data_IF_415524658502
#
_entry.id   IF_415524658502
#
_cell.length_a   1.000
_cell.length_b   1.000
_cell.length_c   1.000
_cell.angle_alpha   90.00
_cell.angle_beta   90.00
_cell.angle_gamma   90.00
#
_symmetry.space_group_name_H-M   'P 1'
#
loop_
_entity.id
_entity.type
_entity.pdbx_description
1 polymer ?
#
# COMPACT_ATOMS: atom_id res chain seq x y z
N UNK A 1 -24.28 9.05 -17.21
CA UNK A 1 -24.66 8.31 -15.98
C UNK A 1 -25.09 9.03 -14.77
N UNK A 2 -25.84 8.53 -13.90
CA UNK A 2 -26.04 8.22 -12.55
C UNK A 2 -25.15 7.32 -11.58
N UNK A 3 -24.54 8.25 -11.06
CA UNK A 3 -23.60 7.82 -9.60
C UNK A 3 -24.66 8.07 -8.41
N UNK A 4 -24.27 7.02 -7.14
CA UNK A 4 -24.87 6.79 -5.87
C UNK A 4 -23.47 7.24 -5.22
N UNK A 5 -23.77 8.18 -4.02
CA UNK A 5 -22.55 8.63 -3.58
C UNK A 5 -22.71 8.32 -1.71
N UNK A 6 -21.99 7.91 -1.27
CA UNK A 6 -22.10 7.53 0.19
C UNK A 6 -21.24 8.88 0.78
N UNK A 7 -21.41 9.79 2.00
CA UNK A 7 -20.85 10.44 2.34
C UNK A 7 -20.44 10.21 3.95
N UNK A 8 -19.39 11.10 4.16
CA UNK A 8 -18.88 10.43 5.89
C UNK A 8 -19.58 10.55 6.67
N UNK A 9 -21.06 11.90 6.40
CA UNK A 9 -21.89 11.95 7.53
C UNK A 9 -22.90 10.94 7.59
N UNK A 10 -22.87 10.29 6.71
CA UNK A 10 -23.83 9.15 6.03
C UNK A 10 -25.32 9.36 5.23
N UNK A 11 -25.21 10.86 4.62
CA UNK A 11 -25.68 11.17 3.88
C UNK A 11 -25.39 10.31 2.35
N UNK A 12 -26.57 9.91 1.50
CA UNK A 12 -26.71 9.62 0.31
C UNK A 12 -26.90 10.87 -0.63
N UNK A 13 -26.40 10.64 -1.75
CA UNK A 13 -26.78 11.30 -2.95
C UNK A 13 -26.62 10.95 -4.14
N UNK A 14 -27.29 11.29 -5.38
CA UNK A 14 -27.21 10.75 -6.82
C UNK A 14 -26.67 11.88 -7.88
N UNK A 15 -25.43 11.86 -7.95
CA UNK A 15 -24.81 12.80 -9.25
C UNK A 15 -25.26 12.15 -10.58
N UNK A 16 -25.24 13.26 -11.77
CA UNK A 16 -25.59 13.12 -12.74
C UNK A 16 -24.54 13.11 -13.35
N UNK A 17 -23.71 12.93 -14.64
CA UNK A 17 -22.35 13.38 -14.88
C UNK A 17 -22.61 12.75 -16.57
N UNK A 18 -22.02 13.15 -17.60
CA UNK A 18 -21.46 12.55 -18.42
C UNK A 18 -20.24 11.43 -18.35
N UNK A 19 -18.92 11.74 -17.63
CA UNK A 19 -18.21 10.44 -16.77
C UNK A 19 -18.22 10.59 -15.39
N UNK A 20 -17.48 9.50 -15.23
CA UNK A 20 -16.97 8.99 -13.92
C UNK A 20 -15.75 8.48 -13.81
N UNK A 21 -14.45 8.70 -13.03
CA UNK A 21 -13.52 8.44 -13.20
C UNK A 21 -13.12 7.99 -12.21
N UNK A 22 -12.53 6.59 -11.45
CA UNK A 22 -12.51 5.69 -10.16
C UNK A 22 -11.13 6.18 -9.76
N UNK A 23 -10.60 7.15 -9.11
CA UNK A 23 -9.33 7.38 -8.42
C UNK A 23 -9.29 6.90 -6.77
N UNK A 24 -10.40 6.17 -6.43
CA UNK A 24 -10.33 6.03 -4.57
C UNK A 24 -9.19 4.81 -4.88
N UNK A 25 -7.94 4.43 -5.35
CA UNK A 25 -7.01 3.80 -4.83
C UNK A 25 -7.37 1.99 -5.61
N UNK A 26 -6.31 1.32 -4.66
CA UNK A 26 -6.40 -0.42 -5.48
C UNK A 26 -7.78 -1.02 -5.00
N UNK A 27 -8.12 -0.95 -3.68
CA UNK A 27 -9.56 -1.26 -3.66
C UNK A 27 -10.88 -0.10 -3.62
N UNK A 28 -10.56 0.18 -5.36
CA UNK A 28 -11.70 1.09 -5.56
C UNK A 28 -13.17 0.51 -5.62
N UNK A 29 -13.87 1.51 -5.05
CA UNK A 29 -15.36 1.11 -5.38
C UNK A 29 -16.11 1.14 -6.18
N UNK A 30 -15.79 2.36 -7.09
CA UNK A 30 -15.92 2.29 -8.59
C UNK A 30 -15.54 1.10 -9.46
N UNK A 31 -14.16 0.32 -9.63
CA UNK A 31 -14.44 -0.86 -10.14
C UNK A 31 -15.43 -1.86 -9.81
N UNK A 32 -15.56 -2.05 -8.81
CA UNK A 32 -16.41 -2.88 -7.78
C UNK A 32 -17.81 -2.87 -8.48
N UNK A 33 -18.39 -1.68 -8.30
CA UNK A 33 -19.62 -1.10 -8.74
C UNK A 33 -20.02 -1.68 -9.78
N UNK A 34 -18.96 -1.66 -10.58
CA UNK A 34 -18.84 -1.92 -12.35
C UNK A 34 -18.90 -3.61 -12.61
N UNK A 35 -18.54 -3.98 -11.53
CA UNK A 35 -18.07 -5.25 -11.87
C UNK A 35 -16.84 -6.17 -12.45
N UNK A 36 -15.94 -5.10 -12.69
CA UNK A 36 -14.63 -5.22 -13.31
C UNK A 36 -13.56 -6.08 -12.69
N UNK A 37 -13.48 -7.46 -13.62
CA UNK A 37 -12.71 -8.23 -12.84
C UNK A 37 -11.40 -7.57 -12.74
N UNK A 38 -10.42 -7.60 -11.16
CA UNK A 38 -9.15 -6.91 -11.10
C UNK A 38 -8.19 -8.67 -11.42
N UNK A 39 -8.04 -9.17 -12.21
CA UNK A 39 -7.18 -10.51 -12.67
C UNK A 39 -5.89 -10.16 -11.51
N UNK A 40 -5.30 -11.32 -10.96
CA UNK A 40 -3.87 -10.97 -10.34
C UNK A 40 -3.72 -11.57 -9.13
N UNK A 41 -2.40 -11.96 -8.85
CA UNK A 41 -1.94 -12.49 -7.35
C UNK A 41 -1.08 -11.26 -6.59
N UNK A 42 -1.30 -11.54 -5.66
CA UNK A 42 -0.13 -11.14 -4.79
C UNK A 42 1.24 -11.56 -5.23
N UNK A 43 2.35 -11.08 -5.51
CA UNK A 43 3.50 -11.58 -5.94
C UNK A 43 4.44 -12.18 -4.39
N UNK A 44 4.06 -11.06 -3.50
CA UNK A 44 4.59 -10.64 -2.29
C UNK A 44 3.28 -10.46 -1.32
N UNK A 45 3.30 -11.49 -0.28
CA UNK A 45 2.39 -11.05 1.07
C UNK A 45 3.61 -10.31 2.11
N UNK A 46 3.05 -9.41 3.05
CA UNK A 46 3.32 -9.31 4.08
C UNK A 46 4.88 -8.98 4.15
N UNK A 47 5.01 -7.27 3.54
CA UNK A 47 6.08 -6.59 3.22
C UNK A 47 5.73 -5.57 4.72
N UNK A 48 7.22 -5.40 5.27
CA UNK A 48 7.14 -4.45 6.63
C UNK A 48 7.83 -3.42 6.20
N UNK A 49 7.44 -2.06 5.97
CA UNK A 49 7.41 -0.60 6.05
C UNK A 49 7.79 -0.04 7.63
N UNK A 50 8.94 0.73 8.06
CA UNK A 50 9.83 1.12 8.81
C UNK A 50 10.10 2.38 8.57
N UNK A 51 9.99 3.74 8.83
CA UNK A 51 10.52 4.73 8.79
C UNK A 51 11.71 4.69 10.38
N UNK A 52 12.67 4.89 10.19
CA UNK A 52 13.74 4.58 11.41
C UNK A 52 14.60 5.46 11.38
N UNK A 53 15.07 6.07 12.68
CA UNK A 53 16.42 6.95 12.84
C UNK A 53 17.12 5.97 12.92
N UNK A 54 18.67 6.06 12.03
CA UNK A 54 19.76 5.23 12.33
C UNK A 54 20.79 5.77 13.41
N UNK A 55 21.05 4.94 14.22
CA UNK A 55 22.35 5.39 15.34
C UNK A 55 23.58 5.11 14.57
N UNK A 56 23.84 4.67 13.81
CA UNK A 56 24.61 4.84 12.85
C UNK A 56 24.32 4.56 10.94
N UNK A 57 24.68 5.78 10.32
CA UNK A 57 24.18 5.54 9.12
C UNK A 57 24.89 4.62 8.08
N UNK A 58 24.73 3.88 7.26
CA UNK A 58 25.79 3.06 6.56
C UNK A 58 26.39 4.17 5.55
N UNK A 59 27.68 3.83 5.27
CA UNK A 59 28.85 4.61 4.16
C UNK A 59 27.64 4.73 2.80
N UNK A 60 27.11 3.54 2.00
CA UNK A 60 26.09 3.41 0.95
C UNK A 60 25.17 4.38 1.51
N UNK A 61 23.80 5.17 0.92
CA UNK A 61 23.13 5.48 1.15
C UNK A 61 21.78 4.64 1.21
N UNK A 62 22.20 3.78 -0.17
CA UNK A 62 21.07 2.75 -0.84
C UNK A 62 21.67 1.09 0.07
N UNK A 63 20.75 0.50 0.62
CA UNK A 63 21.73 -0.69 1.07
C UNK A 63 20.59 -1.74 0.86
N UNK A 64 21.12 -3.00 -0.23
CA UNK A 64 19.99 -4.08 -0.80
C UNK A 64 20.19 -5.57 -0.12
N UNK A 65 20.26 -6.04 0.85
CA UNK A 65 20.39 -7.50 1.00
C UNK A 65 18.97 -8.42 0.79
N UNK A 66 19.83 -9.74 0.36
CA UNK A 66 18.58 -11.16 0.30
C UNK A 66 19.45 -12.25 0.20
N UNK A 67 18.63 -13.08 0.68
CA UNK A 67 19.29 -14.33 1.36
C UNK A 67 17.92 -15.23 1.16
N UNK A 68 18.29 -16.65 1.22
CA UNK A 68 16.67 -17.64 1.45
C UNK A 68 15.71 -17.62 1.92
N UNK A 69 16.00 -16.51 3.26
CA UNK A 69 15.10 -16.27 4.27
C UNK A 69 13.81 -15.04 4.38
N UNK A 70 14.40 -14.20 3.31
CA UNK A 70 13.53 -12.96 2.58
C UNK A 70 14.71 -11.51 2.30
N UNK A 71 14.57 -10.75 2.31
CA UNK A 71 15.14 -9.52 1.74
C UNK A 71 15.41 -8.08 2.87
N UNK A 72 15.82 -7.31 2.54
CA UNK A 72 15.51 -5.88 3.20
C UNK A 72 16.47 -4.66 2.54
N UNK A 73 16.00 -3.27 2.07
CA UNK A 73 16.09 -2.67 1.57
C UNK A 73 16.23 -1.62 2.71
N UNK A 74 16.98 -0.41 2.34
CA UNK A 74 17.40 0.77 3.33
C UNK A 74 17.59 1.60 2.30
N UNK A 75 16.60 2.90 2.48
CA UNK A 75 17.11 4.28 1.71
C UNK A 75 16.93 5.52 2.45
N UNK A 76 17.17 6.26 2.75
CA UNK A 76 17.03 7.86 3.00
C UNK A 76 15.68 8.11 2.84
N UNK A 77 14.69 8.77 3.40
CA UNK A 77 13.59 9.09 3.20
C UNK A 77 13.25 10.85 3.78
N UNK A 78 14.44 11.24 4.57
CA UNK A 78 14.35 12.86 4.65
C UNK A 78 14.81 13.15 6.09
N UNK A 79 15.14 14.17 6.51
CA UNK A 79 14.91 14.44 7.66
C UNK A 79 16.14 13.65 8.69
N UNK A 80 16.93 12.59 8.55
CA UNK A 80 17.77 11.87 8.82
C UNK A 80 16.74 10.70 8.73
N UNK A 81 15.66 10.52 8.57
CA UNK A 81 15.20 9.38 8.65
C UNK A 81 15.33 8.25 7.60
N UNK A 82 15.38 6.96 7.79
CA UNK A 82 15.49 6.11 6.71
C UNK A 82 14.05 5.09 6.55
N UNK A 83 14.28 4.49 5.45
CA UNK A 83 12.96 3.90 5.13
C UNK A 83 13.69 2.46 5.01
N UNK A 84 12.93 1.53 6.06
CA UNK A 84 13.41 -0.13 5.85
C UNK A 84 12.68 -0.45 5.09
N UNK A 85 12.56 -1.33 4.01
CA UNK A 85 11.79 -2.02 3.87
C UNK A 85 12.23 -4.13 3.73
N UNK A 86 11.69 -4.63 4.31
CA UNK A 86 11.56 -5.80 4.58
C UNK A 86 10.92 -6.95 4.49
N UNK A 87 11.00 -8.21 3.84
CA UNK A 87 10.20 -9.37 4.09
C UNK A 87 11.07 -10.48 4.12
N UNK A 88 10.14 -11.13 5.12
CA UNK A 88 10.31 -12.36 5.53
C UNK A 88 9.45 -13.56 5.04
N UNK A 89 10.40 -14.03 4.50
CA UNK A 89 9.52 -16.12 3.57
C UNK A 89 8.67 -16.69 4.92
N UNK A 90 8.80 -16.90 6.14
CA UNK A 90 8.50 -17.45 6.98
C UNK A 90 7.33 -16.62 7.46
N UNK A 91 7.14 -14.87 7.93
CA UNK A 91 5.85 -14.42 8.13
C UNK A 91 5.38 -13.91 7.13
N UNK A 92 4.61 -14.73 5.98
CA UNK A 92 3.80 -14.64 5.07
C UNK A 92 2.25 -14.08 5.03
N UNK A 93 2.09 -14.63 6.48
CA UNK A 93 0.65 -14.47 7.15
C UNK A 93 0.38 -13.24 7.61
N UNK A 94 1.38 -12.28 7.80
CA UNK A 94 0.95 -10.87 8.36
C UNK A 94 -0.30 -10.57 7.68
N UNK A 95 -1.24 -9.69 8.50
CA UNK A 95 -2.11 -9.15 7.93
C UNK A 95 -1.62 -8.01 7.37
N UNK A 96 -2.36 -7.51 6.16
CA UNK A 96 -1.32 -6.66 5.32
C UNK A 96 -2.07 -4.92 5.79
N UNK A 97 -2.89 -5.24 6.95
CA UNK A 97 -3.91 -3.88 7.76
C UNK A 97 -3.05 -3.49 8.46
N UNK A 98 -2.67 -2.36 9.00
CA UNK A 98 -2.36 -1.66 9.98
C UNK A 98 -3.80 -1.54 10.76
N UNK A 99 -4.05 -2.28 11.55
CA UNK A 99 -5.49 -2.26 12.44
C UNK A 99 -4.82 -1.59 13.89
N UNK A 100 -5.28 -0.63 14.10
CA UNK A 100 -5.12 0.38 15.45
C UNK A 100 -6.46 -0.58 16.38
#
# INVERSE_FOLDING_TARGET
MDAETNHPDGATATLRARYLVGTDGASTTVRQSLGMPFPGKSAIRSVMLADVLLERVPDEAFNFASNQHGFTFFAPFGDGWYRVIAWDRQQQQLPDDCSD
#
